data_IF_518608739257
#
_entry.id   IF_518608739257
#
_cell.length_a   1.000
_cell.length_b   1.000
_cell.length_c   1.000
_cell.angle_alpha   90.00
_cell.angle_beta   90.00
_cell.angle_gamma   90.00
#
_symmetry.space_group_name_H-M   'P 1'
#
loop_
_entity.id
_entity.type
_entity.pdbx_description
1 polymer ?
#
# COMPACT_ATOMS: atom_id res chain seq x y z
N UNK A 1 11.31 -18.47 -22.33
CA UNK A 1 12.50 -17.92 -22.45
C UNK A 1 13.22 -18.77 -21.43
N UNK A 2 13.02 -19.37 -20.11
CA UNK A 2 13.71 -19.50 -19.04
C UNK A 2 14.11 -20.96 -19.47
N UNK A 3 13.11 -21.70 -20.64
CA UNK A 3 13.45 -23.04 -21.12
C UNK A 3 14.74 -22.94 -22.23
N UNK A 4 14.56 -21.81 -22.79
CA UNK A 4 15.47 -21.52 -23.67
C UNK A 4 17.25 -21.25 -23.06
N UNK A 5 17.30 -20.65 -21.97
CA UNK A 5 18.27 -20.22 -21.42
C UNK A 5 18.40 -21.31 -20.76
N UNK A 6 17.92 -22.14 -19.88
CA UNK A 6 18.46 -23.54 -19.15
C UNK A 6 18.98 -24.66 -20.11
N UNK A 7 18.49 -24.75 -21.60
CA UNK A 7 19.09 -25.57 -22.88
C UNK A 7 20.34 -25.17 -23.13
N UNK A 8 20.42 -23.42 -23.32
CA UNK A 8 22.17 -23.26 -23.67
C UNK A 8 22.73 -23.16 -22.68
N UNK A 9 22.49 -22.69 -21.31
CA UNK A 9 23.87 -23.16 -20.18
C UNK A 9 24.07 -24.21 -19.62
N UNK A 10 22.78 -25.33 -19.87
CA UNK A 10 23.22 -26.55 -19.47
C UNK A 10 24.24 -27.67 -20.64
N UNK A 11 24.46 -26.47 -21.79
CA UNK A 11 25.25 -27.57 -23.00
C UNK A 11 24.24 -28.73 -23.51
N UNK A 12 23.22 -28.75 -23.23
CA UNK A 12 21.84 -29.87 -23.24
C UNK A 12 21.97 -30.22 -24.52
N UNK A 13 22.42 -29.36 -25.31
CA UNK A 13 22.35 -29.67 -27.14
C UNK A 13 23.76 -30.29 -27.34
N UNK A 14 24.89 -29.96 -26.32
CA UNK A 14 26.37 -30.61 -26.99
C UNK A 14 26.04 -31.85 -26.68
N UNK A 15 25.45 -32.33 -25.46
CA UNK A 15 25.57 -33.70 -24.25
C UNK A 15 24.45 -34.40 -25.62
N UNK A 16 23.53 -34.19 -26.16
CA UNK A 16 22.59 -34.53 -27.15
C UNK A 16 23.24 -35.40 -27.87
N UNK A 17 24.22 -34.27 -28.62
CA UNK A 17 25.04 -34.52 -29.94
C UNK A 17 26.03 -35.63 -29.75
N UNK A 18 26.60 -36.03 -28.50
CA UNK A 18 27.21 -36.77 -27.75
C UNK A 18 26.71 -38.49 -27.69
N UNK A 19 25.53 -38.76 -27.97
CA UNK A 19 24.57 -39.78 -27.37
C UNK A 19 24.90 -40.44 -28.85
N UNK A 20 24.63 -42.02 -28.72
CA UNK A 20 24.18 -42.50 -29.55
C UNK A 20 22.63 -42.26 -30.00
N UNK A 21 22.24 -42.56 -31.64
CA UNK A 21 21.07 -42.30 -32.01
C UNK A 21 20.07 -43.07 -31.41
N UNK A 22 19.84 -43.97 -30.96
CA UNK A 22 18.71 -44.89 -30.02
C UNK A 22 19.05 -44.60 -28.66
N UNK A 23 19.88 -43.92 -28.20
CA UNK A 23 19.64 -43.22 -26.67
C UNK A 23 19.07 -41.96 -26.69
N UNK A 24 19.56 -41.28 -27.48
CA UNK A 24 19.03 -39.56 -28.28
C UNK A 24 17.91 -39.76 -28.44
N UNK A 25 17.12 -40.63 -28.96
CA UNK A 25 15.27 -40.99 -29.54
C UNK A 25 14.91 -41.28 -28.47
N UNK A 26 15.22 -42.01 -27.34
CA UNK A 26 14.77 -42.62 -25.97
C UNK A 26 14.76 -41.49 -25.41
N UNK A 27 15.65 -40.85 -24.97
CA UNK A 27 15.94 -39.41 -24.26
C UNK A 27 14.91 -38.12 -24.59
N UNK A 28 15.04 -37.98 -25.87
CA UNK A 28 13.80 -37.07 -26.17
C UNK A 28 12.14 -37.49 -26.15
N UNK A 29 11.68 -39.10 -26.85
CA UNK A 29 10.72 -39.33 -25.91
C UNK A 29 10.08 -39.35 -24.73
N UNK A 30 10.94 -39.72 -23.89
CA UNK A 30 11.05 -39.73 -22.20
C UNK A 30 10.66 -38.10 -21.96
N UNK A 31 11.87 -36.90 -22.38
CA UNK A 31 11.08 -35.42 -22.39
C UNK A 31 9.98 -35.06 -23.00
N UNK A 32 9.22 -35.97 -23.94
CA UNK A 32 8.05 -35.60 -24.45
C UNK A 32 6.92 -35.93 -23.53
N UNK A 33 7.03 -37.00 -23.22
CA UNK A 33 6.35 -37.86 -22.05
C UNK A 33 6.11 -36.80 -20.95
N UNK A 34 7.36 -36.89 -20.39
CA UNK A 34 7.47 -36.00 -19.41
C UNK A 34 6.84 -34.12 -19.22
N UNK A 35 7.32 -33.70 -20.04
CA UNK A 35 6.69 -32.51 -20.63
C UNK A 35 4.57 -32.18 -20.53
N UNK A 36 4.41 -33.36 -21.02
CA UNK A 36 3.06 -33.52 -20.61
C UNK A 36 2.31 -33.42 -19.03
N UNK A 37 3.39 -33.96 -18.65
CA UNK A 37 2.78 -34.60 -17.03
C UNK A 37 3.10 -33.70 -16.63
N UNK A 38 4.35 -32.99 -16.94
CA UNK A 38 4.86 -31.18 -16.05
C UNK A 38 4.14 -29.96 -16.34
N UNK A 39 3.66 -29.99 -17.20
CA UNK A 39 2.31 -29.29 -17.92
C UNK A 39 0.84 -29.49 -16.98
N UNK A 40 0.81 -30.48 -16.59
CA UNK A 40 -0.77 -30.85 -16.14
C UNK A 40 -0.47 -30.50 -14.95
N UNK A 41 0.58 -30.76 -14.41
CA UNK A 41 0.98 -30.68 -12.60
C UNK A 41 0.88 -28.89 -12.24
N UNK A 42 1.74 -28.43 -13.47
CA UNK A 42 1.58 -26.78 -13.76
C UNK A 42 0.14 -26.66 -13.27
N UNK A 43 -1.04 -26.30 -14.20
CA UNK A 43 -1.78 -26.19 -14.46
C UNK A 43 -3.04 -26.31 -13.14
N UNK A 44 -2.52 -27.53 -12.79
CA UNK A 44 -3.16 -27.87 -11.45
C UNK A 44 -2.73 -26.94 -10.33
N UNK A 45 -1.35 -26.75 -10.04
CA UNK A 45 -0.87 -26.07 -8.95
C UNK A 45 -1.19 -24.45 -9.40
N UNK A 46 -1.35 -23.94 -10.34
CA UNK A 46 -1.67 -22.70 -10.75
C UNK A 46 -3.67 -22.33 -9.85
N UNK A 47 -4.13 -23.50 -10.59
CA UNK A 47 -5.74 -23.64 -9.94
C UNK A 47 -5.62 -23.56 -8.54
N UNK A 48 -4.99 -24.44 -7.87
CA UNK A 48 -4.65 -24.73 -6.00
C UNK A 48 -4.15 -23.25 -5.87
N UNK A 49 -3.27 -22.51 -6.17
CA UNK A 49 -2.47 -21.39 -6.06
C UNK A 49 -3.74 -20.18 -6.03
N UNK A 50 -4.96 -20.26 -6.62
CA UNK A 50 -6.06 -19.35 -7.42
C UNK A 50 -7.08 -19.99 -6.60
N UNK A 51 -7.14 -20.97 -6.11
CA UNK A 51 -8.48 -21.76 -5.38
C UNK A 51 -8.08 -21.11 -3.42
N UNK A 52 -6.38 -21.30 -3.44
CA UNK A 52 -6.11 -20.92 -2.07
C UNK A 52 -6.16 -19.10 -2.12
N UNK A 53 -5.99 -18.31 -2.66
CA UNK A 53 -5.96 -16.62 -2.84
C UNK A 53 -7.38 -16.67 -2.53
N UNK A 54 -8.19 -16.96 -3.44
CA UNK A 54 -9.81 -16.67 -3.24
C UNK A 54 -10.30 -17.24 -1.53
N UNK A 55 -9.90 -18.32 -0.87
CA UNK A 55 -10.11 -18.94 0.30
C UNK A 55 -9.27 -17.27 0.81
N UNK A 56 -8.07 -17.27 0.97
CA UNK A 56 -7.86 -16.12 1.99
C UNK A 56 -8.33 -14.95 1.64
N UNK A 57 -8.82 -14.74 0.43
CA UNK A 57 -9.57 -13.48 0.42
C UNK A 57 -11.13 -13.39 1.09
N UNK A 58 -11.65 -14.63 1.05
CA UNK A 58 -12.81 -14.74 1.94
C UNK A 58 -12.77 -14.63 3.26
N UNK A 59 -12.05 -15.70 3.73
CA UNK A 59 -11.53 -15.51 5.25
C UNK A 59 -11.20 -14.17 5.83
N UNK A 60 -10.77 -13.19 4.84
CA UNK A 60 -10.39 -11.83 5.03
C UNK A 60 -11.33 -10.85 5.04
N UNK A 61 -12.43 -11.19 4.22
CA UNK A 61 -13.61 -10.35 4.25
C UNK A 61 -14.42 -10.81 5.23
N UNK A 62 -14.75 -11.80 5.53
CA UNK A 62 -15.48 -12.87 6.81
C UNK A 62 -14.62 -12.08 8.33
N UNK A 63 -13.90 -12.38 7.98
CA UNK A 63 -12.79 -11.52 9.39
C UNK A 63 -13.14 -10.14 9.56
N UNK A 64 -13.37 -9.43 8.47
CA UNK A 64 -13.63 -8.02 8.79
C UNK A 64 -15.32 -7.92 8.63
N UNK A 65 -15.96 -8.72 8.28
CA UNK A 65 -17.33 -8.19 8.53
C UNK A 65 -17.57 -8.34 10.02
N UNK A 66 -17.13 -9.68 10.66
CA UNK A 66 -17.22 -10.08 11.93
C UNK A 66 -16.85 -9.27 12.85
N UNK A 67 -15.71 -8.63 13.23
CA UNK A 67 -15.25 -7.56 13.52
C UNK A 67 -16.05 -6.15 13.41
N UNK A 68 -16.77 -6.02 12.26
CA UNK A 68 -17.35 -4.68 11.91
C UNK A 68 -18.78 -4.79 12.81
N UNK A 69 -19.33 -5.91 12.74
CA UNK A 69 -20.59 -6.67 13.57
C UNK A 69 -20.44 -6.44 14.85
N UNK A 70 -19.00 -6.61 15.58
CA UNK A 70 -18.64 -7.22 16.90
C UNK A 70 -18.56 -5.30 17.09
N UNK A 71 -18.01 -4.48 16.47
CA UNK A 71 -17.86 -2.97 16.97
C UNK A 71 -19.48 -2.55 17.31
N UNK A 72 -20.65 -3.12 15.79
CA UNK A 72 -21.66 -2.13 15.99
C UNK A 72 -22.43 -2.28 17.19
N UNK A 73 -22.37 -4.23 17.48
CA UNK A 73 -22.79 -4.17 18.53
C UNK A 73 -22.76 -4.02 19.91
N UNK A 74 -20.94 -3.86 20.28
CA UNK A 74 -20.67 -2.85 21.38
C UNK A 74 -21.21 -1.76 21.12
N UNK A 75 -20.68 -0.59 20.07
CA UNK A 75 -21.58 0.54 20.08
C UNK A 75 -22.63 0.80 20.68
N UNK A 76 -23.92 -0.20 19.72
CA UNK A 76 -25.35 -0.18 20.58
C UNK A 76 -25.28 -0.33 21.87
N UNK A 77 -24.75 -1.20 22.39
CA UNK A 77 -24.91 -1.41 23.94
C UNK A 77 -24.32 -0.94 24.57
N UNK A 78 -23.22 0.23 24.21
CA UNK A 78 -22.97 1.27 24.88
C UNK A 78 -23.71 2.37 24.59
N UNK A 79 -24.52 2.85 23.72
CA UNK A 79 -25.23 3.68 24.12
C UNK A 79 -26.53 3.46 24.13
N UNK A 80 -26.83 1.90 24.69
CA UNK A 80 -28.36 1.59 25.39
C UNK A 80 -27.76 1.93 26.84
N UNK A 81 -26.73 1.78 27.66
CA UNK A 81 -26.21 1.83 29.00
C UNK A 81 -25.74 3.20 29.00
N UNK A 82 -25.46 4.11 27.61
CA UNK A 82 -25.47 5.85 28.10
C UNK A 82 -26.82 6.48 28.53
N UNK A 83 -28.03 5.08 27.39
CA UNK A 83 -29.30 6.45 27.78
C UNK A 83 -29.91 5.78 29.39
N UNK A 84 -29.83 4.65 29.55
CA UNK A 84 -29.95 4.46 30.98
C UNK A 84 -29.06 5.37 32.05
N UNK A 85 -28.15 5.71 32.07
CA UNK A 85 -27.75 6.78 32.77
C UNK A 85 -27.83 8.28 32.52
N UNK A 86 -28.80 8.51 31.99
CA UNK A 86 -29.28 10.09 31.84
C UNK A 86 -28.14 10.76 30.42
N UNK A 87 -27.88 9.86 29.70
CA UNK A 87 -27.29 10.42 28.55
C UNK A 87 -25.53 11.01 28.70
N UNK A 88 -25.55 11.39 27.37
CA UNK A 88 -23.96 11.91 27.03
C UNK A 88 -23.93 13.30 27.52
N UNK A 89 -22.51 13.17 29.39
CA UNK A 89 -22.51 14.32 29.74
C UNK A 89 -21.65 15.38 29.10
N UNK A 90 -21.48 16.67 28.79
CA UNK A 90 -20.84 17.32 27.66
C UNK A 90 -20.25 18.24 28.40
N UNK A 91 -20.69 19.05 30.18
CA UNK A 91 -19.75 20.41 30.86
C UNK A 91 -19.61 19.68 32.05
N UNK A 92 -18.54 20.31 32.86
CA UNK A 92 -18.58 19.95 33.95
C UNK A 92 -19.29 19.83 34.98
N UNK A 93 -20.13 21.13 35.01
CA UNK A 93 -21.05 21.33 35.93
C UNK A 93 -22.27 20.38 35.73
N UNK A 94 -22.45 19.35 34.42
CA UNK A 94 -23.12 19.01 34.02
C UNK A 94 -23.00 17.18 34.52
N UNK A 95 -21.68 17.10 34.61
CA UNK A 95 -21.00 15.89 36.02
C UNK A 95 -21.38 16.02 37.41
N UNK A 96 -20.93 17.33 38.05
CA UNK A 96 -21.66 17.45 39.04
C UNK A 96 -22.93 17.05 39.35
N UNK A 97 -24.00 17.71 38.79
CA UNK A 97 -25.40 17.82 39.04
C UNK A 97 -26.06 15.98 38.95
N UNK A 98 -25.43 15.28 37.76
CA UNK A 98 -25.57 14.15 37.48
C UNK A 98 -25.32 12.78 38.61
N UNK A 99 -24.17 13.48 39.02
CA UNK A 99 -23.35 12.62 40.03
C UNK A 99 -24.27 12.73 41.29
N UNK A 100 -24.68 14.07 41.64
CA UNK A 100 -25.72 13.86 42.96
C UNK A 100 -26.85 13.34 42.57
N UNK A 101 -27.29 13.58 41.31
CA UNK A 101 -28.97 12.56 41.06
C UNK A 101 -28.81 11.29 41.24
N UNK A 102 -27.70 10.33 41.08
CA UNK A 102 -27.41 9.06 41.19
C UNK A 102 -26.73 8.68 42.28
N UNK A 103 -27.75 7.95 43.10
CA UNK A 103 -26.96 6.65 43.87
C UNK A 103 -25.57 6.45 43.91
N UNK A 104 -24.86 6.33 45.38
CA UNK A 104 -23.68 6.24 45.51
C UNK A 104 -23.34 4.77 45.03
N UNK A 105 -24.21 3.93 44.75
CA UNK A 105 -23.27 2.94 44.08
C UNK A 105 -23.97 2.74 42.28
N UNK A 106 -24.06 3.54 42.03
CA UNK A 106 -24.51 4.01 40.65
C UNK A 106 -23.46 4.87 39.94
N UNK A 107 -23.15 5.74 40.74
CA UNK A 107 -21.82 7.09 40.33
C UNK A 107 -20.87 6.09 39.28
N UNK A 108 -20.20 4.97 39.99
CA UNK A 108 -19.15 4.70 39.49
C UNK A 108 -19.12 3.93 37.98
N UNK A 109 -20.46 3.01 37.95
CA UNK A 109 -21.03 2.43 36.80
C UNK A 109 -21.54 3.94 35.80
N UNK A 110 -22.02 4.50 35.84
CA UNK A 110 -22.28 6.15 35.21
C UNK A 110 -20.98 6.09 34.72
N UNK A 111 -19.82 7.21 35.15
CA UNK A 111 -18.77 7.22 35.13
C UNK A 111 -17.95 6.48 33.99
N UNK A 112 -18.12 5.16 34.69
CA UNK A 112 -17.10 3.86 33.79
C UNK A 112 -17.67 3.89 32.22
N UNK A 113 -19.42 4.13 32.01
CA UNK A 113 -20.20 4.20 30.93
C UNK A 113 -19.93 5.40 29.93
N UNK A 114 -19.51 6.86 30.90
CA UNK A 114 -19.42 7.63 30.30
C UNK A 114 -17.93 7.19 29.52
N UNK A 115 -16.94 7.45 30.40
CA UNK A 115 -15.35 7.42 29.34
C UNK A 115 -15.24 6.26 28.64
N UNK A 116 -15.99 4.77 28.39
CA UNK A 116 -16.00 3.78 27.76
C UNK A 116 -16.40 4.38 26.83
N UNK A 117 -17.86 5.25 26.76
CA UNK A 117 -18.76 5.61 25.27
C UNK A 117 -17.96 6.50 24.89
N UNK A 118 -17.22 7.41 25.24
CA UNK A 118 -15.81 8.59 24.24
C UNK A 118 -14.97 7.78 23.82
N UNK A 119 -14.18 6.84 24.15
CA UNK A 119 -13.34 6.03 24.01
C UNK A 119 -13.71 4.99 22.64
N UNK A 120 -14.96 4.37 23.00
CA UNK A 120 -15.14 3.36 21.90
C UNK A 120 -16.26 3.93 20.53
N UNK A 121 -17.17 4.96 21.19
CA UNK A 121 -18.24 5.63 20.39
C UNK A 121 -17.80 6.71 19.73
N UNK A 122 -17.31 7.89 20.23
CA UNK A 122 -16.76 8.88 19.84
C UNK A 122 -15.78 8.95 19.33
N UNK A 123 -14.90 7.81 19.54
CA UNK A 123 -13.32 7.57 19.47
C UNK A 123 -12.39 8.90 19.53
N UNK A 124 -12.72 9.14 20.37
CA UNK A 124 -11.62 10.09 21.50
C UNK A 124 -9.89 9.41 21.90
N UNK A 125 -9.29 9.96 21.34
CA UNK A 125 -7.71 9.41 21.86
C UNK A 125 -7.47 9.16 23.08
N UNK A 126 -7.28 7.94 23.54
CA UNK A 126 -6.78 7.65 24.66
C UNK A 126 -5.57 8.24 25.44
N UNK A 127 -5.00 9.31 25.25
CA UNK A 127 -3.76 9.95 25.31
C UNK A 127 -3.44 10.02 27.30
N UNK A 128 -2.41 9.66 27.55
CA UNK A 128 -2.20 9.66 28.73
C UNK A 128 -3.01 8.48 29.60
N UNK A 129 -3.68 7.82 28.86
CA UNK A 129 -4.55 6.64 29.30
C UNK A 129 -5.60 7.01 30.37
N UNK A 130 -6.00 8.78 29.95
CA UNK A 130 -7.16 8.69 30.91
C UNK A 130 -8.52 7.99 30.54
N UNK A 131 -9.01 7.61 29.58
CA UNK A 131 -9.98 6.86 29.16
C UNK A 131 -10.05 5.13 30.28
N UNK A 132 -9.34 5.08 30.24
CA UNK A 132 -8.91 3.54 30.97
C UNK A 132 -9.41 3.62 32.74
N UNK A 133 -10.85 2.82 32.70
CA UNK A 133 -11.60 2.16 33.82
C UNK A 133 -10.20 2.10 35.02
N UNK A 134 -9.57 1.09 34.31
CA UNK A 134 -8.52 0.50 35.03
C UNK A 134 -6.96 0.86 35.16
N UNK A 135 -6.48 0.61 36.63
CA UNK A 135 -4.31 1.31 36.54
C UNK A 135 -4.05 -0.31 36.86
N UNK A 136 -2.93 -0.46 36.49
CA UNK A 136 -2.18 -1.75 37.14
C UNK A 136 -3.40 -2.88 37.71
N UNK A 137 -4.06 -3.15 36.88
CA UNK A 137 -4.83 -4.10 36.73
C UNK A 137 -6.19 -3.36 38.36
N UNK A 138 -6.33 -2.90 38.69
CA UNK A 138 -7.41 -2.12 40.37
C UNK A 138 -8.38 -1.34 39.13
N UNK A 139 -9.18 -0.95 39.80
CA UNK A 139 -10.45 -0.34 38.73
C UNK A 139 -10.57 1.01 40.11
N UNK A 140 -10.38 2.33 39.27
CA UNK A 140 -10.01 3.78 39.62
C UNK A 140 -10.94 4.18 40.78
N UNK A 141 -10.92 4.82 41.30
CA UNK A 141 -12.04 5.07 42.10
C UNK A 141 -13.25 6.35 41.29
N UNK A 142 -14.11 6.88 42.12
CA UNK A 142 -14.99 7.95 41.60
C UNK A 142 -14.32 9.30 41.32
N UNK A 143 -13.67 9.35 42.04
CA UNK A 143 -12.90 10.69 42.34
C UNK A 143 -11.98 10.80 41.15
N UNK A 144 -11.45 10.15 40.76
CA UNK A 144 -10.23 9.80 39.75
C UNK A 144 -10.86 9.63 38.48
N UNK A 145 -11.94 8.69 38.49
CA UNK A 145 -12.57 8.57 37.29
C UNK A 145 -13.86 10.02 36.90
N UNK A 146 -14.01 11.06 37.86
CA UNK A 146 -14.84 12.19 37.43
C UNK A 146 -13.25 13.23 36.74
N UNK A 147 -12.10 13.13 37.91
CA UNK A 147 -11.41 14.04 37.30
C UNK A 147 -10.76 13.75 35.87
N UNK A 148 -10.75 12.52 35.72
CA UNK A 148 -10.55 11.80 34.20
C UNK A 148 -11.52 12.25 33.08
N UNK A 149 -12.44 12.17 33.77
CA UNK A 149 -13.70 12.89 32.99
C UNK A 149 -13.49 14.04 32.10
N UNK A 150 -13.27 15.14 33.46
CA UNK A 150 -13.25 16.44 33.06
C UNK A 150 -12.24 16.91 32.17
N UNK A 151 -10.99 16.36 33.06
CA UNK A 151 -9.91 16.21 31.63
C UNK A 151 -10.41 16.15 30.76
N UNK A 152 -10.73 15.17 29.64
CA UNK A 152 -11.22 14.82 28.19
C UNK A 152 -12.11 16.24 27.83
N UNK A 153 -12.94 16.33 28.75
CA UNK A 153 -13.69 17.25 28.08
C UNK A 153 -13.20 18.34 27.89
N UNK A 154 -12.81 18.99 28.92
CA UNK A 154 -11.63 20.36 28.62
C UNK A 154 -10.63 20.59 27.08
N UNK A 155 -10.14 18.91 27.00
CA UNK A 155 -9.37 18.61 25.98
C UNK A 155 -9.74 18.83 24.82
N UNK A 156 -11.47 18.53 24.68
CA UNK A 156 -12.39 18.60 23.44
C UNK A 156 -12.98 19.84 23.47
N UNK A 157 -13.03 20.71 24.45
CA UNK A 157 -13.28 21.95 24.13
C UNK A 157 -12.14 22.69 23.56
N UNK A 158 -10.59 23.06 24.19
CA UNK A 158 -9.46 23.26 23.54
C UNK A 158 -9.22 22.78 21.82
N UNK A 159 -9.62 21.89 21.74
CA UNK A 159 -9.33 21.13 20.22
C UNK A 159 -10.50 21.15 19.05
N UNK A 160 -11.78 22.08 20.18
CA UNK A 160 -12.55 22.73 19.53
C UNK A 160 -12.35 23.96 18.77
N UNK A 161 -12.19 24.55 19.71
CA UNK A 161 -11.38 26.24 19.92
C UNK A 161 -10.62 26.53 18.32
N UNK A 162 -8.95 25.63 18.86
CA UNK A 162 -8.45 25.41 17.83
C UNK A 162 -8.90 25.50 16.38
N UNK A 163 -9.39 24.26 16.09
CA UNK A 163 -10.31 24.48 14.84
C UNK A 163 -11.19 25.68 14.40
N UNK A 164 -11.64 26.33 14.93
CA UNK A 164 -12.89 27.38 14.78
C UNK A 164 -11.64 28.26 14.33
N UNK A 165 -10.87 28.80 15.42
CA UNK A 165 -9.48 29.68 14.81
C UNK A 165 -8.91 29.49 13.44
N UNK A 166 -8.37 28.28 13.22
CA UNK A 166 -7.99 27.68 11.98
C UNK A 166 -8.79 28.32 10.90
N UNK A 167 -10.42 27.97 10.92
CA UNK A 167 -10.79 27.82 9.54
C UNK A 167 -11.41 29.60 9.54
N UNK A 168 -11.87 30.63 10.58
CA UNK A 168 -11.65 31.84 10.50
C UNK A 168 -10.45 32.29 10.07
N UNK A 169 -9.31 32.05 10.05
CA UNK A 169 -7.93 32.43 9.63
C UNK A 169 -7.60 32.05 8.07
N UNK A 170 -8.54 31.32 7.58
CA UNK A 170 -8.37 30.36 6.27
C UNK A 170 -9.55 31.29 5.37
N UNK A 171 -10.63 31.87 5.85
CA UNK A 171 -11.45 32.54 4.83
C UNK A 171 -10.61 33.50 4.43
N UNK A 172 -9.89 33.83 4.11
CA UNK A 172 -9.25 34.74 3.03
C UNK A 172 -8.15 34.13 2.08
N UNK A 173 -8.71 32.92 1.93
CA UNK A 173 -7.95 32.05 0.79
C UNK A 173 -8.31 32.99 -0.91
N UNK A 174 -7.37 33.56 -1.27
CA UNK A 174 -7.74 34.33 -2.90
C UNK A 174 -8.24 33.37 -3.73
N UNK A 175 -9.37 33.74 -4.45
CA UNK A 175 -9.77 32.77 -4.93
C UNK A 175 -9.19 32.45 -6.66
N UNK A 176 -7.67 32.67 -7.02
CA UNK A 176 -7.06 32.03 -7.51
C UNK A 176 -6.67 30.57 -7.40
N UNK A 177 -6.68 30.24 -6.00
CA UNK A 177 -6.15 28.30 -5.86
C UNK A 177 -7.68 27.38 -6.14
N UNK A 178 -8.77 28.15 -6.25
CA UNK A 178 -10.10 27.06 -6.56
C UNK A 178 -9.98 26.68 -8.23
N UNK A 179 -9.62 27.92 -8.79
CA UNK A 179 -9.93 27.51 -10.20
C UNK A 179 -8.40 26.03 -10.45
N UNK A 180 -6.87 26.16 -10.11
CA UNK A 180 -6.66 24.96 -10.06
C UNK A 180 -6.64 23.82 -9.65
N UNK A 181 -7.57 23.55 -8.65
CA UNK A 181 -7.98 22.21 -8.27
C UNK A 181 -8.67 21.91 -9.02
N UNK A 182 -10.11 22.87 -9.83
CA UNK A 182 -11.01 22.20 -10.70
C UNK A 182 -9.96 21.83 -12.16
N UNK A 183 -9.42 22.43 -12.53
CA UNK A 183 -8.65 21.77 -13.81
C UNK A 183 -7.66 20.82 -13.33
N UNK A 184 -7.15 20.73 -12.32
CA UNK A 184 -6.23 19.38 -12.26
C UNK A 184 -7.63 17.82 -11.72
N UNK A 185 -8.61 18.13 -11.32
CA UNK A 185 -9.67 17.05 -11.66
C UNK A 185 -10.42 16.62 -12.80
N UNK A 186 -10.17 17.69 -13.92
CA UNK A 186 -10.54 17.38 -15.17
C UNK A 186 -9.49 16.92 -15.79
N UNK A 187 -8.05 16.83 -15.65
CA UNK A 187 -7.42 16.01 -16.05
C UNK A 187 -7.26 14.54 -15.74
N UNK A 188 -7.01 14.39 -14.31
CA UNK A 188 -7.42 13.40 -13.85
C UNK A 188 -8.51 12.45 -14.28
N UNK A 189 -9.76 13.13 -14.44
CA UNK A 189 -11.05 12.43 -15.20
C UNK A 189 -11.19 11.85 -16.81
N UNK A 190 -10.08 12.76 -17.54
CA UNK A 190 -9.85 12.53 -18.54
C UNK A 190 -9.01 11.63 -19.22
N UNK A 191 -7.60 11.26 -17.84
CA UNK A 191 -6.73 10.23 -18.35
C UNK A 191 -7.35 8.64 -17.52
N UNK A 192 -8.22 8.63 -16.56
CA UNK A 192 -8.99 7.73 -16.10
C UNK A 192 -10.05 7.00 -16.92
N UNK A 193 -10.77 7.93 -17.98
CA UNK A 193 -11.72 7.52 -18.72
C UNK A 193 -10.80 7.05 -20.48
N UNK A 194 -9.29 7.67 -20.96
CA UNK A 194 -8.57 7.17 -21.59
C UNK A 194 -8.00 5.48 -21.24
N UNK A 195 -7.66 5.86 -20.24
CA UNK A 195 -7.02 3.81 -19.60
C UNK A 195 -8.16 3.17 -19.32
N UNK A 196 -9.63 3.65 -19.07
CA UNK A 196 -10.23 2.45 -19.25
C UNK A 196 -10.62 2.03 -20.93
N UNK A 197 -10.32 2.75 -21.81
CA UNK A 197 -10.62 3.04 -23.57
C UNK A 197 -9.47 1.66 -23.92
N UNK A 198 -8.16 2.05 -22.92
CA UNK A 198 -7.62 1.20 -23.88
C UNK A 198 -7.41 -0.39 -22.88
N UNK A 199 -7.99 -0.29 -22.18
CA UNK A 199 -8.30 -1.72 -21.67
C UNK A 199 -9.41 -2.44 -22.20
N UNK A 200 -10.02 -1.58 -23.38
CA UNK A 200 -11.32 -2.49 -23.81
C UNK A 200 -10.75 -2.85 -25.25
N UNK A 201 -9.78 -2.43 -25.49
CA UNK A 201 -8.92 -2.55 -26.81
C UNK A 201 -8.03 -3.66 -27.03
N UNK A 202 -8.33 -5.28 -27.22
CA UNK A 202 -7.07 -6.08 -26.85
C UNK A 202 -6.48 -5.63 -28.40
N UNK A 203 -4.95 -6.50 -27.74
CA UNK A 203 -3.82 -5.54 -28.37
C UNK A 203 -3.64 -6.42 -30.34
N UNK A 204 -3.95 -6.06 -31.37
CA UNK A 204 -3.39 -5.85 -32.64
C UNK A 204 -1.94 -5.71 -32.81
N UNK A 205 -1.02 -5.95 -33.58
CA UNK A 205 0.70 -5.63 -34.01
C UNK A 205 1.14 -4.86 -32.78
N UNK A 206 2.56 -5.35 -32.73
CA UNK A 206 3.86 -4.64 -31.91
C UNK A 206 4.45 -4.63 -33.94
N UNK A 207 4.38 -3.61 -34.13
CA UNK A 207 5.74 -2.84 -35.16
C UNK A 207 7.05 -2.51 -34.29
N UNK A 208 7.78 -2.87 -34.78
CA UNK A 208 9.03 -2.87 -34.29
C UNK A 208 9.36 -1.39 -34.98
N UNK A 209 10.16 -0.24 -33.60
CA UNK A 209 10.88 1.19 -34.40
C UNK A 209 12.25 1.00 -33.17
N UNK A 210 13.47 1.22 -33.89
CA UNK A 210 14.31 1.28 -33.35
C UNK A 210 14.75 2.95 -33.32
N UNK A 211 15.41 3.21 -32.19
CA UNK A 211 16.52 4.13 -31.96
C UNK A 211 16.30 5.36 -31.17
N UNK A 212 16.78 5.46 -30.06
CA UNK A 212 16.25 6.81 -28.87
C UNK A 212 17.82 6.78 -28.20
N UNK A 213 18.07 7.63 -28.46
CA UNK A 213 19.48 8.26 -27.71
C UNK A 213 19.10 7.73 -26.40
N UNK A 214 19.70 7.43 -24.94
CA UNK A 214 19.87 6.92 -23.89
C UNK A 214 20.77 8.47 -22.83
N UNK A 215 20.86 8.64 -21.96
CA UNK A 215 20.95 9.13 -20.95
C UNK A 215 20.83 9.30 -19.61
N UNK A 216 21.92 8.23 -19.29
CA UNK A 216 21.30 7.97 -17.45
C UNK A 216 21.99 9.01 -16.66
N UNK A 217 21.35 9.15 -15.78
CA UNK A 217 21.65 9.85 -14.50
C UNK A 217 21.16 9.09 -13.22
N UNK A 218 22.05 8.68 -12.38
CA UNK A 218 21.61 8.10 -10.80
C UNK A 218 20.98 8.77 -10.31
N UNK A 219 20.24 7.62 -9.00
CA UNK A 219 19.23 8.58 -8.51
C UNK A 219 19.98 9.10 -7.32
N UNK A 220 19.45 10.51 -6.75
CA UNK A 220 19.73 11.25 -5.94
C UNK A 220 19.70 10.79 -4.20
N UNK A 221 20.73 9.53 -3.97
CA UNK A 221 20.52 8.99 -2.75
C UNK A 221 21.65 7.71 -2.36
N UNK A 222 21.68 7.26 -3.88
CA UNK A 222 22.79 5.90 -3.45
C UNK A 222 24.06 6.82 -3.98
N UNK A 223 25.54 6.43 -2.97
CA UNK A 223 26.85 6.22 -3.21
C UNK A 223 26.93 5.88 -5.06
N UNK A 224 27.65 6.83 -5.49
CA UNK A 224 27.76 6.01 -7.17
C UNK A 224 28.59 5.09 -7.01
N UNK A 225 28.27 3.75 -7.70
CA UNK A 225 29.27 3.08 -7.82
C UNK A 225 30.41 3.00 -8.57
N UNK A 226 31.24 2.53 -8.08
CA UNK A 226 32.62 2.73 -8.92
C UNK A 226 33.19 1.84 -10.07
N UNK A 227 32.78 0.71 -10.37
CA UNK A 227 32.55 0.30 -11.45
C UNK A 227 31.23 0.74 -11.91
N UNK A 228 31.02 0.70 -13.29
CA UNK A 228 29.63 0.01 -14.32
C UNK A 228 29.25 -1.34 -14.21
N UNK A 229 29.29 -2.36 -13.92
CA UNK A 229 29.33 -3.35 -13.71
C UNK A 229 28.61 -3.86 -12.72
N UNK A 230 28.36 -2.96 -11.66
CA UNK A 230 27.65 -3.55 -10.20
C UNK A 230 26.06 -2.69 -10.60
N UNK A 231 25.80 -2.35 -11.87
CA UNK A 231 24.50 -1.43 -12.07
C UNK A 231 23.71 -3.13 -12.79
N UNK A 232 24.44 -3.72 -13.12
CA UNK A 232 24.02 -5.11 -13.39
C UNK A 232 22.73 -5.73 -12.11
N UNK A 233 21.56 -5.89 -12.78
CA UNK A 233 20.47 -6.29 -11.89
C UNK A 233 20.16 -4.75 -10.83
N UNK A 234 20.60 -3.77 -10.82
CA UNK A 234 20.12 -3.26 -9.93
C UNK A 234 19.24 -1.83 -10.61
N UNK A 235 18.06 -1.41 -9.80
CA UNK A 235 16.73 -1.23 -9.87
C UNK A 235 16.84 0.58 -10.04
N UNK A 236 16.71 1.04 -11.61
CA UNK A 236 17.04 2.75 -11.77
C UNK A 236 16.06 3.30 -12.68
N UNK A 237 16.46 4.12 -12.62
CA UNK A 237 15.03 5.11 -13.21
C UNK A 237 15.79 5.54 -14.61
N UNK A 238 15.13 6.23 -15.47
CA UNK A 238 15.47 5.69 -16.83
C UNK A 238 14.60 6.80 -17.11
N UNK A 239 14.99 7.79 -17.93
CA UNK A 239 14.22 8.99 -19.01
C UNK A 239 14.56 8.67 -20.27
N UNK A 240 13.07 8.97 -20.59
CA UNK A 240 12.87 8.53 -21.79
C UNK A 240 12.00 9.80 -22.43
N UNK A 241 12.57 10.26 -23.35
CA UNK A 241 11.20 11.15 -24.39
C UNK A 241 10.59 10.59 -25.30
N UNK A 242 9.34 11.24 -25.05
CA UNK A 242 8.67 10.40 -25.86
C UNK A 242 8.41 11.51 -27.11
N UNK A 243 7.95 11.03 -28.21
CA UNK A 243 7.66 11.24 -29.51
C UNK A 243 6.88 12.71 -29.20
N UNK A 244 6.04 13.19 -28.67
CA UNK A 244 5.41 14.12 -28.44
C UNK A 244 6.76 15.56 -27.67
N UNK A 245 7.33 15.14 -27.53
CA UNK A 245 8.19 16.01 -26.61
C UNK A 245 8.56 16.03 -25.27
N UNK A 246 7.96 14.88 -24.34
CA UNK A 246 7.46 15.02 -23.25
C UNK A 246 8.72 14.17 -22.65
N UNK A 247 9.83 14.32 -21.58
CA UNK A 247 10.37 13.59 -20.82
C UNK A 247 9.80 12.97 -19.59
N UNK A 248 9.53 11.60 -19.52
CA UNK A 248 9.08 10.67 -18.49
C UNK A 248 10.09 9.63 -18.15
N UNK A 249 9.75 9.38 -16.41
CA UNK A 249 10.59 8.67 -16.24
C UNK A 249 9.88 6.93 -15.89
N UNK A 250 10.78 6.17 -16.35
CA UNK A 250 10.62 4.66 -15.95
C UNK A 250 11.25 3.67 -14.90
N UNK A 251 11.07 3.30 -14.21
CA UNK A 251 11.59 2.00 -13.00
C UNK A 251 12.31 1.11 -14.46
N UNK A 252 13.06 0.78 -13.74
CA UNK A 252 13.69 -0.60 -14.66
C UNK A 252 14.35 -1.67 -14.08
N UNK A 253 15.18 -2.14 -14.28
CA UNK A 253 16.08 -3.61 -13.81
C UNK A 253 17.30 -3.48 -15.25
N UNK A 254 18.74 -3.27 -14.53
CA UNK A 254 20.03 -3.16 -15.71
C UNK A 254 20.20 -4.33 -16.01
N UNK A 255 19.87 -5.25 -17.36
CA UNK A 255 19.99 -6.58 -17.38
C UNK A 255 21.49 -6.80 -18.17
N UNK A 256 21.92 -5.99 -18.73
CA UNK A 256 23.25 -5.78 -19.59
C UNK A 256 23.37 -4.41 -19.57
N UNK A 257 25.32 -4.07 -19.94
CA UNK A 257 25.66 -3.28 -20.45
C UNK A 257 26.46 -3.60 -22.01
N UNK A 258 26.22 -2.73 -22.90
CA UNK A 258 27.01 -2.87 -23.95
C UNK A 258 28.00 -1.61 -23.66
N UNK A 259 29.60 -2.36 -23.55
CA UNK A 259 30.47 -1.61 -23.72
C UNK A 259 30.97 -1.88 -24.84
N UNK A 260 30.93 -0.01 -25.91
CA UNK A 260 31.57 -0.10 -27.28
C UNK A 260 33.07 0.37 -26.90
N UNK A 261 34.00 -1.13 -27.24
CA UNK A 261 35.11 -0.56 -27.61
C UNK A 261 35.39 0.07 -28.66
N UNK A 262 36.03 1.48 -28.36
CA UNK A 262 36.37 2.66 -29.36
C UNK A 262 38.23 1.91 -30.03
N UNK A 263 37.66 0.70 -31.29
CA UNK A 263 38.98 0.01 -31.76
C UNK A 263 39.25 1.45 -32.76
N UNK A 264 40.58 2.40 -31.77
CA UNK A 264 41.17 3.65 -32.56
C UNK A 264 41.53 3.41 -34.04
N UNK A 265 40.95 4.02 -35.23
CA UNK A 265 41.73 3.92 -36.49
C UNK A 265 43.35 3.85 -36.33
N UNK A 266 43.70 3.22 -37.12
CA UNK A 266 45.46 3.53 -36.91
C UNK A 266 45.46 4.39 -38.05
N UNK A 267 46.45 5.40 -37.72
CA UNK A 267 47.18 6.67 -38.23
C UNK A 267 48.31 6.14 -39.05
N UNK A 268 47.56 5.84 -40.82
CA UNK A 268 49.23 6.07 -41.59
C UNK A 268 50.71 6.52 -41.33
N UNK A 269 51.43 5.56 -41.64
CA UNK A 269 52.49 6.56 -41.61
C UNK A 269 52.78 7.08 -42.49
N UNK A 270 52.92 8.47 -42.70
CA UNK A 270 53.96 9.62 -43.97
C UNK A 270 55.09 8.98 -43.95
N UNK A 271 55.33 8.15 -45.16
CA UNK A 271 56.65 7.91 -46.29
C UNK A 271 57.67 9.40 -45.98
N UNK A 272 59.12 9.09 -46.31
CA UNK A 272 59.73 9.99 -46.69
C UNK A 272 60.28 9.95 -47.66
#
# INVERSE_FOLDING_TARGET
MEGITMWTQNHTANWLESLDEAHREQDLRQAREDSREQCQRYVERLADIRQQRQKALAMKREKKEAKEQRDRTKKEKLTQKLQEVGGLWKTPSEIERQLLSLQSGQRVKALQTQLTFRRYVLGTPNTGKILNVMAGGKYLSAEKLTANLKCVLRQAEDERGERQAVQQVSGQANPLSSLSLQAEKVKFQKIAKEERQRHTEAPKKRQKTQGGTRSSRAVPNTPAPDKPEDLISKRVQHLIEEFDGSSKWYYGIITGLKIMVNVGKETAPTGK
#
